data_IF_938451443991
#
_entry.id   IF_938451443991
#
_cell.length_a   1.000
_cell.length_b   1.000
_cell.length_c   1.000
_cell.angle_alpha   90.00
_cell.angle_beta   90.00
_cell.angle_gamma   90.00
#
_symmetry.space_group_name_H-M   'P 1'
#
loop_
_entity.id
_entity.type
_entity.pdbx_description
1 polymer ?
#
# COMPACT_ATOMS: atom_id res chain seq x y z
N UNK A 1 15.25 -21.05 -5.95
CA UNK A 1 16.23 -21.70 -5.86
C UNK A 1 16.18 -23.44 -5.74
N UNK A 2 16.26 -24.89 -6.12
CA UNK A 2 15.39 -26.29 -5.66
C UNK A 2 15.80 -26.39 -4.57
N UNK A 3 15.02 -26.85 -3.43
CA UNK A 3 15.28 -26.87 -2.20
C UNK A 3 15.01 -25.83 -1.35
N UNK A 4 14.62 -24.54 -1.55
CA UNK A 4 14.25 -23.35 -0.99
C UNK A 4 12.78 -23.72 -0.24
N UNK A 5 12.67 -23.73 0.74
CA UNK A 5 11.36 -23.38 1.41
C UNK A 5 10.79 -21.81 2.22
N UNK A 6 9.68 -21.88 1.71
CA UNK A 6 9.28 -20.53 2.17
C UNK A 6 7.88 -20.42 2.48
N UNK A 7 7.63 -19.78 4.25
CA UNK A 7 6.76 -19.99 4.68
C UNK A 7 5.64 -18.61 4.79
N UNK A 8 4.13 -18.76 4.51
CA UNK A 8 3.88 -17.94 4.38
C UNK A 8 2.32 -17.83 4.99
N UNK A 9 1.61 -16.76 5.49
CA UNK A 9 -0.07 -16.84 5.83
C UNK A 9 -0.60 -16.83 4.48
N UNK A 10 -1.23 -18.07 4.75
CA UNK A 10 -2.43 -18.47 3.36
C UNK A 10 -3.29 -17.23 3.59
N UNK A 11 -4.14 -16.35 4.83
CA UNK A 11 -4.90 -15.78 5.06
C UNK A 11 -4.49 -14.57 4.06
N UNK A 12 -3.17 -13.91 3.78
CA UNK A 12 -2.91 -12.87 2.86
C UNK A 12 -2.71 -13.05 1.55
N UNK A 13 -3.09 -12.63 0.79
CA UNK A 13 -3.38 -12.45 -0.87
C UNK A 13 -2.35 -12.70 -1.42
N UNK A 14 -1.54 -13.68 -1.76
CA UNK A 14 -0.13 -14.12 -2.17
C UNK A 14 -0.10 -14.29 -3.43
N UNK A 15 0.78 -14.47 -4.71
CA UNK A 15 0.97 -14.73 -5.76
C UNK A 15 2.38 -15.00 -6.32
N UNK A 16 2.73 -16.34 -6.98
CA UNK A 16 3.91 -16.86 -7.24
C UNK A 16 4.16 -16.37 -9.01
N UNK A 17 5.40 -15.91 -9.17
CA UNK A 17 6.12 -15.95 -10.73
C UNK A 17 6.93 -16.67 -11.28
N UNK A 18 6.99 -17.39 -12.20
CA UNK A 18 8.14 -17.76 -12.80
C UNK A 18 9.26 -16.81 -12.90
N UNK A 19 10.43 -17.14 -12.86
CA UNK A 19 11.32 -15.98 -13.54
C UNK A 19 11.96 -16.60 -14.09
N UNK A 20 12.85 -16.21 -15.29
CA UNK A 20 13.69 -16.89 -15.97
C UNK A 20 13.13 -17.81 -17.38
N UNK A 21 12.24 -16.97 -17.63
CA UNK A 21 11.68 -18.01 -19.25
C UNK A 21 10.85 -20.23 -18.93
N UNK A 22 11.36 -20.19 -17.85
CA UNK A 22 11.54 -22.11 -17.64
C UNK A 22 9.97 -21.90 -16.30
N UNK A 23 9.47 -23.05 -16.39
CA UNK A 23 8.19 -23.56 -15.92
C UNK A 23 8.27 -23.96 -14.47
N UNK A 24 7.76 -22.91 -13.59
CA UNK A 24 8.52 -22.96 -12.02
C UNK A 24 7.45 -24.27 -11.46
N UNK A 25 7.76 -25.21 -11.40
CA UNK A 25 6.98 -26.53 -9.67
C UNK A 25 7.40 -25.97 -8.46
N UNK A 26 6.11 -25.68 -8.28
CA UNK A 26 6.28 -25.90 -6.15
C UNK A 26 5.44 -27.40 -5.58
N UNK A 27 5.34 -27.29 -4.47
CA UNK A 27 4.67 -28.16 -3.32
C UNK A 27 4.00 -27.24 -2.81
N UNK A 28 2.45 -26.77 -2.64
CA UNK A 28 1.62 -25.96 -1.66
C UNK A 28 1.23 -26.88 -0.45
N UNK A 29 1.72 -27.05 0.35
CA UNK A 29 1.20 -27.40 1.55
C UNK A 29 -0.08 -26.43 2.47
N UNK A 30 -1.25 -26.15 2.07
CA UNK A 30 -2.06 -25.65 3.15
C UNK A 30 -2.05 -26.24 4.23
N UNK A 31 -2.35 -25.45 5.29
CA UNK A 31 -2.59 -26.01 6.31
C UNK A 31 -3.84 -24.88 7.27
N UNK A 32 -5.33 -25.68 6.73
CA UNK A 32 -6.26 -25.54 7.05
C UNK A 32 -6.69 -25.78 8.84
N UNK A 33 -6.19 -24.89 9.57
CA UNK A 33 -6.76 -25.03 11.30
C UNK A 33 -8.49 -24.82 11.84
N UNK A 34 -9.35 -25.22 10.33
CA UNK A 34 -10.56 -24.79 10.53
C UNK A 34 -11.11 -26.40 10.69
N UNK A 35 -10.69 -27.26 9.96
CA UNK A 35 -11.01 -28.60 9.61
C UNK A 35 -11.87 -29.02 8.76
N UNK A 36 -12.45 -27.72 7.96
CA UNK A 36 -12.94 -27.71 6.61
C UNK A 36 -12.34 -28.25 5.56
N UNK A 37 -13.28 -29.91 4.82
CA UNK A 37 -12.82 -30.47 4.03
C UNK A 37 -12.36 -29.31 2.95
N UNK A 38 -11.17 -29.59 2.15
CA UNK A 38 -10.98 -28.81 1.04
C UNK A 38 -11.65 -29.36 -0.31
N UNK A 39 -12.22 -28.38 -0.98
CA UNK A 39 -13.03 -29.54 -1.82
C UNK A 39 -12.10 -29.97 -3.22
N UNK A 40 -11.96 -31.03 -3.71
CA UNK A 40 -11.10 -31.77 -4.53
C UNK A 40 -10.91 -30.94 -5.44
N UNK A 41 -9.51 -30.39 -5.70
CA UNK A 41 -9.23 -29.18 -6.39
C UNK A 41 -9.22 -30.31 -8.15
N UNK A 42 -9.81 -30.21 -8.64
CA UNK A 42 -9.83 -30.90 -10.32
C UNK A 42 -8.65 -30.47 -11.22
N UNK A 43 -7.69 -31.27 -11.12
CA UNK A 43 -6.28 -31.00 -11.49
C UNK A 43 -6.54 -30.61 -13.04
N UNK A 44 -7.43 -31.04 -13.88
CA UNK A 44 -7.84 -30.40 -14.99
C UNK A 44 -8.81 -29.06 -15.31
N UNK A 45 -9.21 -28.47 -14.30
CA UNK A 45 -9.61 -27.49 -14.03
C UNK A 45 -8.54 -25.99 -14.39
N UNK A 46 -7.13 -26.52 -14.35
CA UNK A 46 -6.57 -25.19 -14.20
C UNK A 46 -5.00 -25.77 -15.68
N UNK A 47 -5.95 -26.09 -16.31
CA UNK A 47 -5.28 -25.75 -17.79
C UNK A 47 -5.11 -24.09 -17.85
N UNK A 48 -3.23 -23.83 -17.74
CA UNK A 48 -2.95 -22.68 -17.76
C UNK A 48 -3.50 -21.88 -19.21
N UNK A 49 -4.07 -20.98 -19.73
CA UNK A 49 -4.80 -20.22 -20.92
C UNK A 49 -3.57 -19.52 -21.02
N UNK A 50 -2.46 -20.34 -21.93
CA UNK A 50 -1.27 -19.55 -22.39
C UNK A 50 -2.24 -18.94 -23.64
N UNK A 51 -2.42 -17.72 -22.75
CA UNK A 51 -3.21 -15.98 -23.39
C UNK A 51 -1.89 -15.91 -24.49
N UNK A 52 -1.93 -16.37 -25.56
CA UNK A 52 -1.23 -15.51 -26.38
C UNK A 52 -0.84 -13.87 -26.52
N UNK A 53 -0.06 -13.26 -25.60
CA UNK A 53 -0.16 -12.35 -25.72
C UNK A 53 0.50 -11.55 -27.50
N UNK A 54 -0.91 -11.60 -28.05
CA UNK A 54 -0.94 -10.90 -29.34
C UNK A 54 -0.05 -9.88 -29.05
N UNK A 55 0.87 -9.32 -29.85
CA UNK A 55 1.66 -7.87 -29.88
C UNK A 55 0.58 -7.28 -29.99
N UNK A 56 0.43 -6.34 -28.73
CA UNK A 56 -0.69 -4.74 -28.72
C UNK A 56 1.06 -4.20 -29.49
N UNK A 57 0.60 -3.34 -30.29
CA UNK A 57 1.91 -2.23 -30.30
C UNK A 57 1.99 -1.65 -29.17
N UNK A 58 2.96 -2.26 -28.50
CA UNK A 58 3.34 -1.49 -26.90
C UNK A 58 3.45 0.08 -27.27
N UNK A 59 2.78 0.84 -26.12
CA UNK A 59 3.36 1.30 -26.15
C UNK A 59 4.22 1.29 -25.10
N UNK A 60 5.44 2.38 -24.57
CA UNK A 60 6.26 2.14 -23.82
C UNK A 60 5.67 2.12 -22.77
N UNK A 61 6.48 1.41 -21.78
CA UNK A 61 5.42 0.91 -20.33
C UNK A 61 6.16 2.25 -19.64
N UNK A 62 5.21 2.63 -18.66
CA UNK A 62 5.75 3.66 -17.97
C UNK A 62 6.47 3.93 -16.94
N UNK A 63 7.34 2.81 -16.71
CA UNK A 63 8.38 2.09 -16.04
C UNK A 63 9.89 2.30 -16.90
N UNK A 64 9.45 2.36 -18.17
CA UNK A 64 10.71 2.85 -19.25
C UNK A 64 11.43 4.13 -18.89
N UNK A 65 10.57 5.15 -18.51
CA UNK A 65 11.16 6.62 -18.17
C UNK A 65 11.99 6.49 -16.88
N UNK A 66 12.11 5.63 -16.22
CA UNK A 66 12.56 5.02 -15.17
C UNK A 66 13.58 4.71 -14.94
N UNK A 67 13.48 3.77 -15.73
CA UNK A 67 14.37 2.09 -15.65
C UNK A 67 14.87 1.57 -16.73
N UNK A 68 15.91 1.18 -16.97
CA UNK A 68 16.80 0.88 -18.06
C UNK A 68 17.02 -0.42 -18.24
N UNK A 69 16.63 -1.54 -18.82
CA UNK A 69 16.68 -3.16 -19.09
C UNK A 69 17.77 -3.87 -19.66
N UNK A 70 19.03 -4.01 -19.13
CA UNK A 70 19.58 -5.02 -20.56
C UNK A 70 19.14 -6.31 -20.12
N UNK A 71 18.87 -6.81 -21.55
CA UNK A 71 18.70 -8.39 -21.52
C UNK A 71 19.44 -8.99 -22.52
N UNK A 72 20.12 -10.58 -22.07
CA UNK A 72 20.80 -11.57 -22.62
C UNK A 72 19.43 -11.92 -23.83
N UNK A 73 20.61 -12.55 -25.12
CA UNK A 73 19.44 -13.35 -25.77
C UNK A 73 18.68 -14.03 -25.54
N UNK A 74 18.63 -14.38 -24.46
CA UNK A 74 17.07 -15.28 -23.82
C UNK A 74 16.44 -14.34 -23.24
N UNK A 75 16.59 -13.19 -23.36
CA UNK A 75 15.10 -12.33 -22.33
C UNK A 75 15.61 -12.11 -21.22
N UNK A 76 16.62 -12.51 -20.57
CA UNK A 76 16.52 -12.56 -19.12
C UNK A 76 17.61 -11.49 -19.05
N UNK A 77 17.49 -9.92 -17.48
CA UNK A 77 17.64 -8.96 -17.37
C UNK A 77 19.06 -9.35 -16.80
N UNK A 78 20.51 -8.66 -17.46
CA UNK A 78 21.67 -8.79 -17.29
C UNK A 78 22.22 -7.38 -16.45
N UNK A 79 21.15 -6.11 -16.91
CA UNK A 79 21.26 -5.74 -15.86
C UNK A 79 19.99 -4.13 -15.91
N UNK A 80 19.97 -4.00 -14.88
CA UNK A 80 18.87 -2.61 -14.08
C UNK A 80 19.32 -1.34 -13.99
N UNK A 81 19.65 -0.22 -14.68
CA UNK A 81 19.72 1.00 -14.58
C UNK A 81 18.44 1.87 -13.98
N UNK A 82 18.61 2.81 -12.89
CA UNK A 82 17.53 4.08 -12.94
C UNK A 82 17.60 4.90 -12.97
N UNK A 83 17.04 6.01 -13.57
CA UNK A 83 17.00 7.08 -13.91
C UNK A 83 16.81 7.66 -13.84
N UNK A 84 16.84 9.16 -13.71
CA UNK A 84 15.72 10.64 -12.80
C UNK A 84 14.94 10.00 -11.68
N UNK A 85 15.79 9.47 -10.78
CA UNK A 85 15.26 8.74 -9.64
C UNK A 85 15.18 9.95 -8.54
N UNK A 86 15.95 11.31 -8.61
CA UNK A 86 16.18 12.25 -8.02
C UNK A 86 14.89 13.08 -7.84
N UNK A 87 14.15 12.71 -8.85
CA UNK A 87 12.69 13.78 -8.77
C UNK A 87 11.52 12.58 -8.74
N UNK A 88 11.65 10.98 -8.48
CA UNK A 88 10.59 9.92 -8.50
C UNK A 88 9.73 10.68 -7.48
N UNK A 89 8.04 10.26 -8.02
CA UNK A 89 7.20 10.18 -7.07
C UNK A 89 5.91 9.18 -7.38
N UNK A 90 5.65 8.15 -6.80
CA UNK A 90 5.10 6.90 -7.29
C UNK A 90 3.41 7.56 -7.18
N UNK A 91 2.97 8.70 -6.28
CA UNK A 91 1.94 8.85 -6.37
C UNK A 91 1.31 10.00 -7.91
N UNK A 92 2.63 10.42 -8.13
CA UNK A 92 1.93 11.78 -9.69
C UNK A 92 2.79 10.84 -10.74
N UNK A 93 4.01 9.87 -10.49
CA UNK A 93 4.81 9.66 -12.24
C UNK A 93 4.01 8.08 -12.31
N UNK A 94 3.28 7.39 -11.10
CA UNK A 94 2.53 6.49 -11.66
C UNK A 94 1.45 6.36 -11.89
N UNK A 95 0.66 6.65 -10.51
CA UNK A 95 -0.58 6.75 -10.33
C UNK A 95 -1.34 7.56 -11.08
N UNK A 96 -0.88 8.99 -11.05
CA UNK A 96 -1.71 10.39 -11.65
C UNK A 96 -1.24 10.25 -12.93
N UNK A 97 0.07 9.46 -13.42
CA UNK A 97 0.28 9.60 -14.83
C UNK A 97 -0.46 8.19 -15.72
N UNK A 98 -0.96 6.66 -15.18
CA UNK A 98 -1.69 6.24 -15.90
C UNK A 98 -2.98 6.47 -15.73
N UNK A 99 -3.56 7.13 -14.33
CA UNK A 99 -5.02 7.78 -14.35
C UNK A 99 -5.25 8.89 -14.83
N UNK A 100 -4.33 9.94 -15.96
CA UNK A 100 -4.28 10.31 -17.18
C UNK A 100 -4.79 9.80 -18.31
N UNK A 101 -3.53 8.88 -19.05
CA UNK A 101 -3.10 8.20 -19.59
C UNK A 101 -4.29 7.39 -19.99
N UNK A 102 -4.61 6.54 -19.12
CA UNK A 102 -5.54 5.27 -19.36
C UNK A 102 -6.82 5.33 -17.53
N UNK A 103 -7.43 6.18 -18.09
CA UNK A 103 -8.23 6.40 -16.68
C UNK A 103 -9.32 5.28 -16.60
N UNK A 104 -10.27 4.21 -17.67
CA UNK A 104 -10.56 3.36 -17.19
C UNK A 104 -9.71 1.75 -16.67
N UNK A 105 -8.70 1.74 -16.73
CA UNK A 105 -7.98 0.98 -16.30
C UNK A 105 -8.04 0.54 -15.03
N UNK A 106 -8.53 -0.67 -14.69
CA UNK A 106 -8.64 -1.48 -13.37
C UNK A 106 -7.63 -1.12 -12.43
N UNK A 107 -7.69 0.12 -11.57
CA UNK A 107 -6.42 0.04 -10.23
C UNK A 107 -6.28 -0.82 -9.06
N UNK A 108 -7.81 -1.55 -8.79
CA UNK A 108 -8.03 -2.39 -7.68
C UNK A 108 -8.99 -2.83 -7.94
N UNK A 109 -9.68 -3.75 -7.65
CA UNK A 109 -10.70 -4.79 -7.05
C UNK A 109 -10.92 -5.10 -6.14
N UNK A 110 -11.99 -3.95 -4.57
CA UNK A 110 -11.95 -4.57 -3.63
C UNK A 110 -13.36 -5.66 -3.38
N UNK A 111 -13.25 -6.22 -3.10
CA UNK A 111 -14.17 -7.14 -2.53
C UNK A 111 -14.74 -6.84 -0.85
N UNK A 112 -15.85 -6.64 -0.32
CA UNK A 112 -16.30 -6.29 1.18
C UNK A 112 -16.81 -7.77 1.88
N UNK A 113 -16.65 -8.04 2.83
CA UNK A 113 -16.90 -9.41 3.46
C UNK A 113 -18.59 -9.70 3.32
N UNK A 114 -19.40 -8.88 3.04
CA UNK A 114 -20.44 -8.90 2.35
C UNK A 114 -20.80 -9.03 0.88
N UNK A 115 -19.44 -9.58 0.50
CA UNK A 115 -19.51 -9.56 -1.13
C UNK A 115 -19.21 -8.83 -2.12
N UNK A 116 -19.66 -7.44 -1.97
CA UNK A 116 -19.99 -6.71 -2.44
C UNK A 116 -18.43 -6.16 -3.15
N UNK A 117 -19.07 -5.83 -4.43
CA UNK A 117 -17.62 -5.68 -5.24
C UNK A 117 -17.53 -3.96 -5.49
N UNK A 118 -16.26 -3.75 -5.87
CA UNK A 118 -15.86 -2.30 -5.84
C UNK A 118 -15.03 -2.26 -6.89
N UNK A 119 -15.24 -1.55 -7.80
CA UNK A 119 -14.05 -1.70 -9.25
C UNK A 119 -13.71 0.07 -9.39
N UNK A 120 -11.98 0.00 -8.97
CA UNK A 120 -11.84 1.73 -8.88
C UNK A 120 -10.56 1.32 -9.46
N UNK A 121 -10.75 2.33 -10.80
CA UNK A 121 -10.04 2.88 -11.89
C UNK A 121 -8.82 3.53 -11.35
N UNK A 122 -8.00 3.50 -12.40
CA UNK A 122 -6.62 4.27 -11.94
C UNK A 122 -7.40 5.99 -12.09
N UNK A 123 -8.35 6.60 -12.62
CA UNK A 123 -8.58 7.87 -12.97
C UNK A 123 -9.41 7.83 -11.23
N UNK A 124 -10.13 6.68 -10.47
CA UNK A 124 -10.73 7.15 -9.54
C UNK A 124 -9.31 7.23 -8.43
N UNK A 125 -8.80 6.81 -8.42
CA UNK A 125 -7.89 6.39 -7.61
C UNK A 125 -6.80 7.63 -7.79
N UNK A 126 -6.78 8.25 -8.82
CA UNK A 126 -6.11 9.50 -9.05
C UNK A 126 -6.66 10.58 -8.25
N UNK A 127 -7.99 10.65 -8.28
CA UNK A 127 -9.10 11.63 -7.97
C UNK A 127 -9.23 11.84 -6.48
N UNK A 128 -9.50 10.57 -5.40
CA UNK A 128 -9.71 10.39 -4.32
C UNK A 128 -7.97 11.13 -3.15
N UNK A 129 -6.94 10.03 -3.73
CA UNK A 129 -5.92 10.57 -3.30
C UNK A 129 -5.61 11.91 -3.19
N UNK A 130 -5.99 12.46 -4.46
CA UNK A 130 -6.10 14.01 -4.32
C UNK A 130 -6.85 15.18 -3.23
N UNK A 131 -8.40 14.63 -3.10
CA UNK A 131 -9.10 14.79 -2.42
C UNK A 131 -8.43 14.06 -0.95
N UNK A 132 -7.75 13.08 -0.39
CA UNK A 132 -7.30 12.93 0.82
C UNK A 132 -5.97 14.06 0.99
N UNK A 133 -5.21 14.03 0.02
CA UNK A 133 -3.94 14.93 0.10
C UNK A 133 -4.48 16.70 0.45
N UNK A 134 -5.42 17.00 -0.12
CA UNK A 134 -6.08 18.47 0.68
C UNK A 134 -6.74 18.22 2.29
N UNK A 135 -7.48 16.97 1.82
CA UNK A 135 -8.13 17.05 3.38
C UNK A 135 -6.71 17.08 4.64
N UNK A 136 -5.72 15.96 4.41
CA UNK A 136 -4.83 15.73 5.06
C UNK A 136 -3.96 17.40 5.36
N UNK A 137 -3.79 18.29 4.04
CA UNK A 137 -3.33 19.58 4.01
C UNK A 137 -4.25 20.47 5.46
N UNK A 138 -5.37 20.20 5.18
CA UNK A 138 -6.54 21.32 6.22
C UNK A 138 -6.41 20.71 7.42
N UNK A 139 -5.79 19.34 7.31
CA UNK A 139 -5.77 19.21 9.32
C UNK A 139 -4.63 19.58 9.79
N UNK A 140 -3.67 20.30 8.85
CA UNK A 140 -1.83 20.65 9.19
C UNK A 140 -1.07 19.60 9.14
N UNK A 141 -1.43 18.48 8.46
CA UNK A 141 -0.33 17.54 8.22
C UNK A 141 0.53 17.78 7.33
N UNK A 142 1.64 17.83 6.78
CA UNK A 142 2.44 18.40 5.94
C UNK A 142 3.78 17.23 5.92
N UNK A 143 4.32 17.82 4.95
CA UNK A 143 5.80 17.13 4.69
C UNK A 143 6.55 16.45 5.85
N UNK A 144 6.89 15.07 5.67
CA UNK A 144 8.32 14.86 6.71
C UNK A 144 7.11 14.18 7.98
N UNK A 145 5.96 14.93 8.40
CA UNK A 145 4.69 14.17 9.09
C UNK A 145 4.63 12.71 9.43
N UNK A 146 4.06 11.93 10.21
CA UNK A 146 4.42 10.29 10.25
C UNK A 146 2.87 9.88 10.83
N UNK A 147 2.36 9.69 9.73
CA UNK A 147 0.79 9.07 9.53
C UNK A 147 0.40 7.53 10.01
N UNK A 148 -0.11 7.17 11.01
CA UNK A 148 -0.07 5.51 10.69
C UNK A 148 -1.62 4.85 10.08
N UNK A 149 -1.66 4.15 9.76
CA UNK A 149 -2.67 3.59 8.90
C UNK A 149 -3.22 2.24 9.48
N UNK A 150 -4.04 2.09 10.24
CA UNK A 150 -4.46 0.58 10.86
C UNK A 150 -5.86 0.53 10.34
N UNK A 151 -5.94 -0.19 8.88
CA UNK A 151 -7.19 0.18 8.26
C UNK A 151 -7.37 -1.56 7.49
N UNK A 152 -6.39 -2.49 8.29
CA UNK A 152 -7.40 -3.83 7.88
C UNK A 152 -7.50 -3.84 6.10
N UNK A 153 -8.64 -4.45 5.78
CA UNK A 153 -8.71 -4.53 3.97
C UNK A 153 -9.97 -3.37 3.56
N UNK A 154 -9.39 -2.22 4.27
CA UNK A 154 -10.49 -1.38 3.86
C UNK A 154 -9.36 -0.44 2.53
N UNK A 155 -10.71 -0.39 1.10
CA UNK A 155 -9.89 0.38 0.00
C UNK A 155 -9.25 1.88 0.68
N UNK A 156 -9.88 2.43 0.80
CA UNK A 156 -9.45 3.91 1.77
C UNK A 156 -7.93 3.77 2.14
N UNK A 157 -7.37 2.81 2.66
CA UNK A 157 -5.81 2.39 2.64
C UNK A 157 -5.14 3.12 1.66
N UNK A 158 -5.13 2.77 0.43
CA UNK A 158 -4.84 3.27 -1.08
C UNK A 158 -5.20 4.17 -0.71
N UNK A 159 -5.98 4.80 -0.66
CA UNK A 159 -6.56 6.52 -1.25
C UNK A 159 -5.83 6.89 -0.06
N UNK A 160 -5.91 7.00 1.26
CA UNK A 160 -5.04 7.79 1.75
C UNK A 160 -3.35 7.52 1.96
N UNK A 161 -2.75 5.84 1.53
CA UNK A 161 -1.44 6.19 1.48
C UNK A 161 -1.28 7.08 0.29
N UNK A 162 -1.80 6.68 -0.71
CA UNK A 162 -1.26 7.95 -2.11
C UNK A 162 -1.60 9.70 -2.25
N UNK A 163 -2.56 9.84 -1.15
CA UNK A 163 -2.98 10.89 -0.89
C UNK A 163 -1.34 11.65 0.28
N UNK A 164 -0.93 10.38 0.91
CA UNK A 164 0.41 10.78 2.03
C UNK A 164 1.42 11.33 1.18
N UNK A 165 1.43 10.26 0.16
CA UNK A 165 2.59 10.42 -0.91
C UNK A 165 2.82 11.90 -1.77
N UNK A 166 1.48 12.29 -2.02
CA UNK A 166 1.68 13.61 -2.84
C UNK A 166 1.48 14.18 -1.52
N UNK A 167 1.00 14.71 -0.63
CA UNK A 167 1.69 15.51 0.31
C UNK A 167 2.93 15.32 0.94
N UNK A 168 3.91 14.64 0.72
CA UNK A 168 4.94 14.23 1.63
C UNK A 168 4.54 13.94 2.78
N UNK A 169 4.40 13.53 3.21
CA UNK A 169 3.92 12.78 4.57
C UNK A 169 4.22 11.37 4.85
N UNK A 170 4.45 10.84 5.78
CA UNK A 170 4.97 9.27 5.78
C UNK A 170 4.45 8.96 6.36
N UNK A 171 3.73 7.44 5.24
CA UNK A 171 2.83 6.90 5.98
C UNK A 171 3.28 5.21 6.82
N UNK A 172 2.92 5.02 7.58
CA UNK A 172 3.37 4.20 8.75
C UNK A 172 2.12 3.17 8.62
N UNK A 173 2.20 1.96 7.99
CA UNK A 173 0.90 0.79 8.09
C UNK A 173 1.25 0.23 9.11
N UNK A 174 -0.15 -0.35 9.77
CA UNK A 174 0.17 -1.11 11.34
C UNK A 174 -1.11 -2.22 11.25
N UNK A 175 -0.60 -3.20 11.66
CA UNK A 175 -1.67 -4.25 12.13
C UNK A 175 -2.41 -3.66 13.25
N UNK A 176 -4.02 -4.14 12.61
CA UNK A 176 -5.13 -3.97 13.74
C UNK A 176 -5.32 -4.76 14.72
N UNK A 177 -4.16 -5.78 15.11
CA UNK A 177 -3.95 -6.38 16.41
C UNK A 177 -3.55 -6.12 17.44
N UNK A 178 -2.66 -4.90 17.34
CA UNK A 178 -1.73 -3.61 18.33
C UNK A 178 -2.39 -3.48 19.21
N UNK A 179 -2.39 -4.07 20.17
CA UNK A 179 -2.59 -3.41 22.31
C UNK A 179 -2.39 -1.65 22.20
N UNK A 180 -2.84 -1.78 23.44
CA UNK A 180 -2.28 0.01 23.92
C UNK A 180 -1.43 0.25 24.21
N UNK A 181 -0.43 -0.25 24.53
CA UNK A 181 0.90 -0.19 24.74
C UNK A 181 2.15 -0.49 23.79
N UNK A 182 1.34 -1.59 22.48
CA UNK A 182 2.21 -1.54 21.37
C UNK A 182 1.95 -0.06 20.72
N UNK A 183 0.71 0.27 20.47
CA UNK A 183 0.19 1.78 20.11
C UNK A 183 1.30 2.93 20.51
N UNK A 184 0.71 3.04 22.12
CA UNK A 184 1.82 4.13 22.76
C UNK A 184 3.93 3.74 22.12
N UNK A 185 3.95 3.27 22.10
CA UNK A 185 5.53 2.68 21.62
C UNK A 185 5.73 3.24 20.49
N UNK A 186 5.10 2.82 19.10
CA UNK A 186 5.23 3.70 17.98
C UNK A 186 5.03 4.61 17.88
N UNK A 187 3.59 5.65 18.47
CA UNK A 187 3.25 6.83 18.45
C UNK A 187 4.79 7.35 19.35
N UNK A 188 5.16 7.42 19.68
CA UNK A 188 6.38 7.92 21.00
C UNK A 188 7.31 7.54 20.03
N UNK A 189 7.78 6.47 19.31
CA UNK A 189 9.11 6.45 19.06
C UNK A 189 9.38 7.05 17.65
N UNK A 190 8.57 6.99 16.45
CA UNK A 190 8.37 7.77 15.25
C UNK A 190 7.85 9.32 15.45
N UNK A 191 7.16 9.90 16.43
CA UNK A 191 6.37 10.91 17.29
C UNK A 191 5.79 10.96 16.05
N UNK A 192 4.43 10.30 16.16
CA UNK A 192 3.32 10.32 15.05
C UNK A 192 1.96 10.87 15.83
N UNK A 193 2.05 11.82 14.70
CA UNK A 193 0.80 12.90 15.17
C UNK A 193 -0.33 12.68 14.38
N UNK A 194 -0.99 11.79 13.43
CA UNK A 194 -1.88 11.24 12.89
C UNK A 194 -1.66 9.63 12.88
N UNK A 195 -3.25 9.39 13.40
CA UNK A 195 -4.04 8.02 13.13
C UNK A 195 -5.07 7.81 11.99
N UNK A 196 -5.16 7.17 11.00
CA UNK A 196 -6.58 6.35 10.56
C UNK A 196 -6.72 4.94 10.89
N UNK A 197 -7.48 5.01 11.72
CA UNK A 197 -7.78 3.87 12.28
C UNK A 197 -9.71 3.06 11.37
N UNK A 198 -9.52 1.90 11.28
CA UNK A 198 -10.68 0.94 11.45
C UNK A 198 -11.71 1.46 12.39
N UNK A 199 -13.17 1.50 12.23
CA UNK A 199 -14.24 0.93 13.33
C UNK A 199 -14.08 -0.37 13.62
N UNK A 200 -13.58 -1.54 12.68
CA UNK A 200 -13.80 -2.52 13.27
C UNK A 200 -12.72 -3.49 14.30
N UNK A 201 -13.46 -3.93 14.84
CA UNK A 201 -13.08 -4.80 16.50
C UNK A 201 -12.42 -3.50 17.16
N UNK A 202 -11.81 -4.11 18.14
CA UNK A 202 -11.01 -3.49 18.99
C UNK A 202 -10.07 -2.33 19.38
N UNK A 203 -9.46 -2.25 18.16
CA UNK A 203 -8.21 -1.41 17.57
C UNK A 203 -8.64 0.03 18.02
N UNK A 204 -9.59 0.51 17.68
CA UNK A 204 -10.15 1.89 18.12
C UNK A 204 -10.14 2.09 19.74
N UNK A 205 -10.66 1.22 20.22
CA UNK A 205 -10.28 1.17 21.75
C UNK A 205 -8.62 1.04 22.12
N UNK A 206 -8.07 0.30 21.63
CA UNK A 206 -7.05 0.57 22.28
C UNK A 206 -5.93 1.60 21.84
N UNK A 207 -6.32 2.59 20.54
CA UNK A 207 -5.64 3.74 20.20
C UNK A 207 -6.18 5.00 21.37
N UNK A 208 -7.54 4.75 21.50
CA UNK A 208 -8.22 5.56 22.67
C UNK A 208 -7.14 5.53 24.41
N UNK A 209 -6.75 3.83 24.25
CA UNK A 209 -6.38 4.15 25.62
C UNK A 209 -5.14 4.09 25.69
N UNK A 210 -4.53 4.35 24.87
CA UNK A 210 -2.87 4.72 24.36
C UNK A 210 -2.42 6.49 24.62
N UNK A 211 -3.60 7.21 23.66
CA UNK A 211 -3.47 8.34 23.25
C UNK A 211 -3.02 9.17 24.31
N UNK A 212 -3.35 9.30 25.78
CA UNK A 212 -3.14 9.98 26.63
C UNK A 212 -1.63 10.30 26.97
N UNK A 213 -1.08 9.03 26.62
CA UNK A 213 0.68 8.81 26.79
C UNK A 213 0.69 9.51 25.37
N UNK A 214 0.53 9.87 24.94
CA UNK A 214 0.97 10.28 23.36
C UNK A 214 0.95 11.52 23.06
N UNK A 215 1.52 12.35 23.53
CA UNK A 215 1.65 13.73 23.34
C UNK A 215 1.97 14.60 21.91
N UNK A 216 2.57 13.64 21.04
CA UNK A 216 2.61 14.07 19.70
C UNK A 216 1.18 13.47 18.49
N UNK A 217 0.24 12.76 19.26
CA UNK A 217 -1.01 12.44 18.45
C UNK A 217 -1.64 13.96 18.78
N UNK A 218 -2.03 14.35 17.52
CA UNK A 218 -3.11 15.16 17.13
C UNK A 218 -4.20 15.06 17.10
N UNK A 219 -4.39 14.44 15.62
CA UNK A 219 -5.71 13.76 15.09
C UNK A 219 -5.74 12.18 15.08
N UNK A 220 -6.85 11.95 15.17
CA UNK A 220 -7.65 10.73 15.25
C UNK A 220 -9.04 10.96 14.05
N UNK A 221 -8.55 9.45 13.14
CA UNK A 221 -9.67 9.98 11.71
C UNK A 221 -10.08 7.98 11.91
N UNK A 222 -11.27 8.00 11.81
CA UNK A 222 -11.70 6.71 12.04
C UNK A 222 -12.90 6.54 10.43
N UNK A 223 -12.05 5.03 9.91
CA UNK A 223 -12.73 4.59 8.93
C UNK A 223 -13.92 3.72 9.25
N UNK A 224 -15.21 3.50 8.79
CA UNK A 224 -16.19 2.74 8.99
C UNK A 224 -17.26 3.39 10.09
N UNK A 225 -17.69 3.04 11.14
CA UNK A 225 -18.65 3.43 12.38
C UNK A 225 -18.22 4.62 12.83
N UNK A 226 -18.73 5.98 13.08
CA UNK A 226 -18.41 7.15 13.79
C UNK A 226 -18.07 6.66 15.08
N UNK A 227 -17.79 7.54 15.77
CA UNK A 227 -16.56 7.34 17.31
C UNK A 227 -16.54 9.03 17.72
N UNK A 228 -17.23 8.73 18.86
CA UNK A 228 -16.94 10.24 19.57
C UNK A 228 -15.29 10.61 19.72
N UNK A 229 -15.21 11.77 19.43
CA UNK A 229 -13.71 12.07 19.83
C UNK A 229 -12.75 11.68 18.48
N UNK A 230 -13.50 11.50 16.99
CA UNK A 230 -12.62 11.13 15.87
C UNK A 230 -12.95 11.79 14.73
N UNK A 231 -12.28 11.90 14.15
CA UNK A 231 -13.00 12.64 12.83
C UNK A 231 -13.15 11.53 11.87
N UNK A 232 -14.42 11.70 10.91
CA UNK A 232 -15.13 10.85 10.12
C UNK A 232 -14.46 11.18 8.74
N UNK A 233 -13.41 9.90 8.60
CA UNK A 233 -12.71 9.62 7.52
C UNK A 233 -13.95 10.01 6.05
N UNK A 234 -14.40 8.92 6.18
CA UNK A 234 -15.21 8.66 5.19
C UNK A 234 -16.28 9.69 4.37
N UNK A 235 -16.94 11.09 5.75
CA UNK A 235 -17.74 12.18 5.36
C UNK A 235 -16.44 13.33 4.82
N UNK A 236 -15.40 13.31 5.87
CA UNK A 236 -14.63 14.95 5.42
C UNK A 236 -13.89 14.84 4.07
N UNK A 237 -13.15 13.74 3.57
CA UNK A 237 -12.25 13.68 2.86
C UNK A 237 -13.00 14.02 1.30
N UNK A 238 -13.99 13.80 1.20
CA UNK A 238 -14.69 13.75 0.00
C UNK A 238 -14.95 14.94 -0.70
N UNK A 239 -15.18 15.64 0.10
CA UNK A 239 -15.44 17.42 0.54
C UNK A 239 -14.59 18.38 -0.36
N UNK A 240 -13.33 17.47 -0.19
CA UNK A 240 -11.91 18.17 -0.72
C UNK A 240 -12.11 17.58 -2.39
N UNK A 241 -11.38 19.26 -2.66
CA UNK A 241 -10.76 18.91 -4.18
C UNK A 241 -10.63 17.63 -4.31
N UNK A 242 -10.72 17.45 -6.21
CA UNK A 242 -9.80 16.51 -6.49
C UNK A 242 -9.12 16.41 -7.00
N UNK A 243 -8.09 17.38 -7.36
CA UNK A 243 -6.81 18.05 -7.85
C UNK A 243 -6.47 18.67 -6.72
N UNK A 244 -5.02 17.41 -6.82
CA UNK A 244 -3.89 18.04 -6.13
C UNK A 244 -2.88 18.16 -7.09
N UNK A 245 -2.02 19.69 -7.18
CA UNK A 245 -0.86 20.01 -8.39
C UNK A 245 0.59 19.62 -7.89
N UNK A 246 1.56 18.81 -8.50
CA UNK A 246 2.70 19.14 -7.77
C UNK A 246 3.21 20.45 -7.95
N UNK A 247 4.19 20.71 -7.04
CA UNK A 247 4.83 21.69 -6.96
C UNK A 247 6.53 21.60 -6.65
N UNK A 248 7.06 22.38 -6.32
CA UNK A 248 8.64 22.55 -6.04
C UNK A 248 9.24 21.85 -4.88
N UNK A 249 8.25 21.82 -3.45
CA UNK A 249 8.17 21.57 -2.81
C UNK A 249 7.32 20.11 -2.23
N UNK A 250 7.03 19.58 -3.47
CA UNK A 250 6.44 18.06 -3.09
C UNK A 250 7.32 17.00 -3.29
N UNK A 251 7.34 15.81 -2.71
CA UNK A 251 8.37 15.04 -2.13
C UNK A 251 9.16 13.91 -3.36
N UNK A 252 10.47 13.89 -3.17
CA UNK A 252 11.05 13.48 -4.45
C UNK A 252 11.84 12.13 -4.07
N UNK A 253 12.46 11.49 -5.03
CA UNK A 253 13.13 10.35 -5.09
C UNK A 253 14.01 9.82 -3.39
N UNK A 254 14.74 10.35 -2.97
CA UNK A 254 15.10 10.69 -1.59
C UNK A 254 14.28 11.13 -0.36
N UNK A 255 13.40 11.44 -0.24
CA UNK A 255 11.99 11.75 0.36
C UNK A 255 11.64 10.52 1.16
N UNK A 256 11.48 10.49 2.16
CA UNK A 256 11.00 9.62 3.17
C UNK A 256 9.24 8.81 2.33
N UNK A 257 9.05 8.11 2.21
CA UNK A 257 7.84 7.41 1.68
C UNK A 257 6.78 6.58 2.96
N UNK A 258 7.69 5.54 3.37
CA UNK A 258 6.62 5.09 4.62
C UNK A 258 8.04 4.73 5.69
N UNK A 259 7.19 3.98 6.46
CA UNK A 259 8.00 3.52 7.67
C UNK A 259 7.77 2.24 7.87
N UNK A 260 8.05 0.87 8.41
CA UNK A 260 7.59 -0.31 8.91
C UNK A 260 8.25 0.06 10.14
N UNK A 261 7.45 -0.74 10.83
CA UNK A 261 7.42 -1.38 12.47
C UNK A 261 8.30 -3.04 11.94
N UNK A 262 9.15 -3.38 12.57
CA UNK A 262 9.72 -4.67 12.32
C UNK A 262 9.66 -5.52 13.73
N UNK A 263 9.51 -6.92 13.81
CA UNK A 263 9.82 -7.25 14.86
C UNK A 263 11.16 -7.84 15.20
N UNK A 264 12.13 -6.57 16.06
CA UNK A 264 13.43 -7.17 16.51
C UNK A 264 13.57 -8.46 16.89
N UNK A 265 14.57 -8.84 16.94
CA UNK A 265 15.33 -10.36 17.46
C UNK A 265 15.63 -10.17 19.25
N UNK A 266 15.78 -8.83 19.58
CA UNK A 266 16.19 -8.99 21.02
C UNK A 266 14.87 -7.47 21.88
N UNK A 267 13.78 -7.60 21.51
CA UNK A 267 13.00 -6.52 22.51
C UNK A 267 12.00 -5.80 21.56
N UNK A 268 11.73 -4.43 21.67
CA UNK A 268 10.96 -3.82 21.21
C UNK A 268 11.50 -3.50 19.31
N UNK A 269 9.67 -3.06 19.04
CA UNK A 269 10.15 -3.63 17.17
C UNK A 269 10.90 -2.03 16.90
N UNK A 270 11.77 -2.71 15.47
CA UNK A 270 12.81 -1.18 14.96
C UNK A 270 11.88 -1.02 13.82
N UNK A 271 12.08 0.14 13.67
CA UNK A 271 11.89 1.39 12.13
C UNK A 271 12.64 0.93 11.23
N UNK A 272 12.37 0.59 10.21
CA UNK A 272 12.55 0.37 8.61
C UNK A 272 12.36 1.93 8.00
N UNK A 273 12.75 2.89 7.30
CA UNK A 273 12.41 3.50 6.58
C UNK A 273 12.51 3.25 4.86
N UNK A 274 11.71 3.51 4.36
CA UNK A 274 11.48 3.59 3.09
C UNK A 274 11.67 4.83 2.32
N UNK A 275 12.54 5.20 1.22
CA UNK A 275 12.67 5.96 0.21
C UNK A 275 11.48 6.39 -1.19
N UNK A 276 11.38 7.28 -1.84
CA UNK A 276 10.27 7.19 -2.99
C UNK A 276 11.22 6.20 -3.62
N UNK A 277 12.54 6.24 -4.18
CA UNK A 277 13.31 5.79 -5.36
C UNK A 277 13.17 4.30 -4.88
N UNK A 278 13.14 3.73 -3.82
CA UNK A 278 12.83 2.53 -3.85
C UNK A 278 11.43 1.89 -4.24
N UNK A 279 10.69 2.65 -4.30
CA UNK A 279 9.44 2.25 -4.78
C UNK A 279 9.55 1.00 -6.15
N UNK A 280 10.62 1.45 -7.09
CA UNK A 280 10.88 0.61 -8.28
C UNK A 280 11.70 -0.96 -8.18
N UNK A 281 11.73 -0.88 -6.70
CA UNK A 281 12.43 -2.53 -6.41
C UNK A 281 11.19 -3.40 -5.62
N UNK A 282 10.03 -3.25 -5.99
CA UNK A 282 9.04 -3.74 -5.31
C UNK A 282 8.02 -4.00 -6.60
#
# INVERSE_FOLDING_TARGET
>A
NPGDTCYFDSSIPHGMIAVGGEDCEFYAIVLNPTGASIPELDPMRYTPVAREMKSKTERPGIWQKWIDIETSGTGTPTKIEFKNTENFNFAFDVVDEIGKTQPEKLAMLHLSSDKTERRITFADMMKESARCANYFSSLGIKKGDRVMLILKRHYQFWYAMIGLNKLGAIAIPASNQLLSHDIEYRINTAEISTIICTSDGECADEVDKAAPSCPSLVNKLIVGKKREGWRDFNEEYPRFSSSYKRSKDSPKGDDLLLMFFTSGTSGYPKIVAYIHKYSFLH
#
